data_IF_440624139807
#
_entry.id   IF_440624139807
#
_cell.length_a   1.000
_cell.length_b   1.000
_cell.length_c   1.000
_cell.angle_alpha   90.00
_cell.angle_beta   90.00
_cell.angle_gamma   90.00
#
_symmetry.space_group_name_H-M   'P 1'
#
loop_
_entity.id
_entity.type
_entity.pdbx_description
1 polymer ?
#
# COMPACT_ATOMS: atom_id res chain seq x y z
N UNK A 1 15.49 4.53 17.03
CA UNK A 1 14.96 3.17 16.49
C UNK A 1 15.73 1.90 16.54
N UNK A 2 17.06 1.97 17.01
CA UNK A 2 17.82 0.51 17.15
C UNK A 2 17.38 -0.11 18.89
N UNK A 3 17.05 0.41 19.77
CA UNK A 3 16.70 0.07 20.79
C UNK A 3 14.69 -0.14 20.97
N UNK A 4 14.38 1.00 20.39
CA UNK A 4 12.73 0.62 20.09
C UNK A 4 11.66 0.14 19.08
N UNK A 5 12.60 0.21 17.87
CA UNK A 5 11.91 -0.17 16.99
C UNK A 5 11.04 0.80 16.43
N UNK A 6 10.92 2.20 17.02
CA UNK A 6 9.69 3.39 16.44
C UNK A 6 10.50 4.37 16.41
N UNK A 7 10.15 5.21 15.48
CA UNK A 7 10.33 6.22 14.68
C UNK A 7 9.48 7.15 15.83
N UNK A 8 9.69 8.52 16.39
CA UNK A 8 9.22 9.54 17.39
C UNK A 8 8.24 10.07 16.49
N UNK A 9 7.09 10.64 17.05
CA UNK A 9 6.16 10.97 15.79
C UNK A 9 6.39 12.32 15.64
N UNK A 10 7.13 12.98 16.33
CA UNK A 10 7.56 14.86 16.30
C UNK A 10 8.50 14.14 15.19
N UNK A 11 9.59 13.40 14.75
CA UNK A 11 10.65 12.87 13.73
C UNK A 11 9.60 13.18 12.59
N UNK A 12 8.33 12.00 12.43
CA UNK A 12 8.12 11.51 11.86
C UNK A 12 7.04 12.65 10.82
N UNK A 13 6.31 13.70 11.71
CA UNK A 13 5.64 14.96 11.21
C UNK A 13 6.24 15.64 10.61
N UNK A 14 7.99 15.87 11.37
CA UNK A 14 8.80 17.12 10.94
C UNK A 14 8.98 16.63 9.33
N UNK A 15 9.84 15.26 9.38
CA UNK A 15 10.35 15.09 7.76
C UNK A 15 8.52 14.88 6.75
N UNK A 16 7.33 14.31 7.12
CA UNK A 16 6.98 14.80 6.51
C UNK A 16 6.16 16.17 5.96
N UNK A 17 6.38 16.94 6.60
CA UNK A 17 6.23 18.70 6.35
C UNK A 17 7.13 19.08 5.48
N UNK A 18 8.51 18.62 5.70
CA UNK A 18 9.37 18.98 5.16
C UNK A 18 9.82 18.79 3.56
N UNK A 19 9.68 17.23 3.39
CA UNK A 19 8.99 16.48 2.36
C UNK A 19 7.71 17.27 1.67
N UNK A 20 7.11 18.09 1.94
CA UNK A 20 5.66 18.61 1.71
C UNK A 20 6.09 19.97 1.06
N UNK A 21 6.54 20.52 1.47
CA UNK A 21 7.11 22.24 1.38
C UNK A 21 8.41 21.86 0.10
N UNK A 22 9.36 20.88 0.13
CA UNK A 22 9.99 20.64 -0.96
C UNK A 22 9.47 19.91 -2.29
N UNK A 23 8.18 19.84 -2.26
CA UNK A 23 7.48 19.04 -3.16
C UNK A 23 7.59 17.58 -3.84
N UNK A 24 8.43 16.85 -2.52
CA UNK A 24 8.81 15.72 -2.54
C UNK A 24 7.94 14.63 -2.40
N UNK A 25 6.99 14.55 -1.54
CA UNK A 25 5.76 14.11 -1.19
C UNK A 25 5.01 13.88 -2.23
N UNK A 26 4.37 12.94 -2.75
CA UNK A 26 3.18 13.01 -3.84
C UNK A 26 3.98 13.02 -5.20
N UNK A 27 5.49 13.06 -5.32
CA UNK A 27 6.17 13.59 -6.13
C UNK A 27 6.07 12.32 -7.91
N UNK A 28 5.96 11.32 -7.07
CA UNK A 28 5.29 10.10 -8.18
C UNK A 28 3.68 10.42 -8.54
N UNK A 29 3.02 11.21 -8.15
CA UNK A 29 1.10 11.58 -8.89
C UNK A 29 1.44 12.44 -9.78
N UNK A 30 0.03 12.50 -10.78
CA UNK A 30 -0.40 13.51 -11.42
C UNK A 30 -0.38 14.52 -11.02
N UNK A 31 0.13 15.91 -11.49
CA UNK A 31 -0.08 17.02 -11.51
C UNK A 31 -1.28 17.29 -11.10
N UNK A 32 -2.52 16.92 -11.92
CA UNK A 32 -3.42 17.02 -11.98
C UNK A 32 -4.38 17.07 -11.23
N UNK A 33 -3.81 15.99 -10.33
CA UNK A 33 -4.72 15.26 -8.90
C UNK A 33 -3.89 16.17 -7.67
N UNK A 34 -2.47 16.76 -7.93
CA UNK A 34 -1.92 17.96 -6.92
C UNK A 34 -0.44 17.06 -6.51
N UNK A 35 -0.08 16.37 -7.34
CA UNK A 35 0.78 15.31 -7.35
C UNK A 35 2.41 16.26 -8.19
N UNK A 36 3.48 15.67 -7.99
CA UNK A 36 4.76 16.13 -8.60
C UNK A 36 4.57 16.10 -9.78
N UNK A 37 4.32 14.95 -10.37
CA UNK A 37 4.35 14.62 -11.62
C UNK A 37 5.52 13.99 -12.39
N UNK A 38 6.41 13.69 -11.44
CA UNK A 38 8.00 13.41 -11.80
C UNK A 38 7.46 11.74 -12.98
N UNK A 39 8.38 11.49 -13.97
CA UNK A 39 8.57 10.78 -14.81
C UNK A 39 9.10 9.56 -14.15
N UNK A 40 9.34 8.22 -14.69
CA UNK A 40 9.77 7.30 -14.14
C UNK A 40 11.77 7.47 -14.07
N UNK A 41 12.33 8.08 -14.88
CA UNK A 41 13.80 8.68 -14.90
C UNK A 41 13.98 10.03 -13.42
N UNK A 42 13.22 10.59 -13.27
CA UNK A 42 13.47 11.53 -12.25
C UNK A 42 12.89 10.69 -10.96
N UNK A 43 12.27 9.95 -10.69
CA UNK A 43 11.48 9.04 -9.36
C UNK A 43 12.89 8.30 -9.11
N UNK A 44 13.54 7.42 -10.48
CA UNK A 44 14.57 6.86 -9.97
C UNK A 44 15.83 7.70 -9.36
N UNK A 45 15.71 8.60 -9.57
CA UNK A 45 17.07 9.83 -9.14
C UNK A 45 16.46 10.39 -7.57
N UNK A 46 15.21 10.33 -7.60
CA UNK A 46 14.83 10.78 -6.10
C UNK A 46 15.53 9.50 -5.12
N UNK A 47 14.94 8.18 -5.86
CA UNK A 47 14.81 6.94 -4.87
C UNK A 47 16.12 6.36 -4.83
N UNK A 48 16.86 6.98 -5.56
CA UNK A 48 18.42 6.74 -5.24
C UNK A 48 19.04 7.47 -4.08
N UNK A 49 18.96 8.89 -4.14
CA UNK A 49 18.99 9.60 -3.32
C UNK A 49 18.33 9.20 -1.75
N UNK A 50 16.93 9.07 -2.04
CA UNK A 50 16.59 8.38 -0.88
C UNK A 50 17.01 7.11 -0.36
N UNK A 51 17.70 5.93 -1.14
CA UNK A 51 18.50 5.52 -0.88
C UNK A 51 19.64 5.73 -0.17
N UNK A 52 19.89 6.29 0.15
CA UNK A 52 21.23 6.88 0.99
C UNK A 52 20.90 7.15 2.42
N UNK A 53 19.78 6.77 3.14
CA UNK A 53 19.02 6.70 4.26
C UNK A 53 18.67 5.43 5.14
N UNK A 54 18.08 5.21 6.21
CA UNK A 54 17.03 4.19 6.35
C UNK A 54 15.70 4.09 5.63
N UNK A 55 15.41 3.40 5.61
CA UNK A 55 13.73 3.20 4.84
C UNK A 55 12.58 3.48 5.47
N UNK A 56 13.11 3.42 6.79
CA UNK A 56 12.04 3.73 7.87
C UNK A 56 11.81 5.23 7.35
N UNK A 57 12.86 6.24 7.33
CA UNK A 57 12.99 7.71 7.58
C UNK A 57 12.46 8.29 5.72
N UNK A 58 12.75 7.42 4.61
CA UNK A 58 12.72 7.11 3.05
C UNK A 58 11.25 7.30 3.12
N UNK A 59 10.63 6.38 3.67
CA UNK A 59 9.13 5.93 3.55
C UNK A 59 8.08 7.39 4.08
N UNK A 60 8.81 7.85 4.29
CA UNK A 60 7.84 9.42 4.85
C UNK A 60 8.22 10.75 3.95
N UNK A 61 9.11 10.29 3.66
CA UNK A 61 10.16 11.56 2.73
C UNK A 61 8.75 11.34 0.75
N UNK A 62 8.03 10.31 0.78
CA UNK A 62 7.63 10.08 -0.61
C UNK A 62 6.39 9.09 -0.38
N UNK A 63 5.39 9.55 -1.10
CA UNK A 63 4.33 8.34 -0.88
C UNK A 63 3.16 9.35 -1.23
N UNK A 64 2.15 8.90 -1.84
CA UNK A 64 0.96 7.58 -1.76
C UNK A 64 1.75 6.50 -3.03
N UNK A 65 1.23 5.31 -2.71
CA UNK A 65 1.45 4.29 -3.85
C UNK A 65 0.82 4.52 -5.16
N UNK A 66 1.42 4.33 -6.23
CA UNK A 66 0.63 4.78 -7.63
C UNK A 66 -0.44 3.66 -7.80
N UNK A 67 -0.44 2.46 -7.33
CA UNK A 67 -1.85 1.72 -7.48
C UNK A 67 -2.99 2.55 -7.22
N UNK A 68 -3.11 3.88 -6.43
CA UNK A 68 -3.92 4.54 -6.25
C UNK A 68 -4.41 5.33 -7.58
N UNK A 69 -3.81 5.52 -8.60
CA UNK A 69 -4.42 6.52 -9.54
C UNK A 69 -5.36 5.27 -10.30
N UNK A 70 -5.59 4.37 -9.84
CA UNK A 70 -6.75 3.38 -10.74
C UNK A 70 -7.96 3.81 -9.75
N UNK A 71 -8.04 4.33 -8.71
CA UNK A 71 -9.12 5.31 -8.25
C UNK A 71 -10.12 5.92 -8.99
N UNK A 72 -11.26 6.18 -9.05
CA UNK A 72 -12.21 6.44 -9.95
C UNK A 72 -13.73 7.13 -9.23
N UNK A 73 -14.41 8.19 -10.03
CA UNK A 73 -15.24 8.32 -9.15
C UNK A 73 -15.12 9.02 -7.77
N UNK A 74 -16.10 8.60 -6.95
CA UNK A 74 -15.80 8.88 -5.41
C UNK A 74 -14.64 8.30 -4.47
N UNK A 75 -13.83 7.54 -5.64
CA UNK A 75 -12.67 6.99 -4.85
C UNK A 75 -11.49 8.04 -4.85
N UNK A 76 -11.38 8.84 -5.67
CA UNK A 76 -10.19 9.80 -5.92
C UNK A 76 -10.80 10.95 -4.92
N UNK A 77 -12.24 11.29 -4.04
CA UNK A 77 -12.22 11.76 -3.41
C UNK A 77 -11.99 11.58 -1.96
N UNK A 78 -12.24 10.53 -1.92
CA UNK A 78 -12.03 9.67 -0.60
C UNK A 78 -10.90 9.14 -0.50
N UNK A 79 -9.78 8.68 -1.04
CA UNK A 79 -8.98 8.39 -1.01
C UNK A 79 -7.87 8.81 -1.82
N UNK A 80 -7.38 9.09 -3.07
CA UNK A 80 -6.56 9.78 -3.59
C UNK A 80 -6.28 10.82 -3.29
N UNK A 81 -7.52 11.61 -3.48
CA UNK A 81 -6.65 13.48 -2.75
C UNK A 81 -6.73 13.54 -1.60
N UNK A 82 -7.04 12.97 -0.05
CA UNK A 82 -6.60 13.39 0.92
C UNK A 82 -5.28 12.54 1.29
N UNK A 83 -4.74 10.88 0.20
CA UNK A 83 -3.46 10.54 0.41
C UNK A 83 -2.58 11.55 -0.21
N UNK A 84 -2.84 12.00 -1.57
CA UNK A 84 -1.84 13.04 -2.26
C UNK A 84 -1.50 14.35 -1.23
N UNK A 85 -2.43 15.02 -0.81
CA UNK A 85 -1.82 15.69 0.63
C UNK A 85 -1.69 15.51 1.74
N UNK A 86 -1.52 13.81 2.15
CA UNK A 86 -1.04 13.54 3.13
C UNK A 86 -2.13 13.31 4.11
N UNK A 87 -3.30 14.11 4.42
CA UNK A 87 -4.16 13.47 5.05
C UNK A 87 -4.35 12.02 5.66
N UNK A 88 -4.23 11.33 4.38
CA UNK A 88 -4.63 10.10 5.00
C UNK A 88 -3.77 8.94 4.00
N UNK A 89 -2.80 7.86 4.80
CA UNK A 89 -1.86 7.25 4.63
C UNK A 89 -2.70 5.67 4.69
N UNK A 90 -1.91 4.96 2.78
CA UNK A 90 -2.48 3.72 2.79
C UNK A 90 -1.43 2.97 3.13
N UNK A 91 -1.21 1.46 3.22
CA UNK A 91 -0.60 0.66 3.11
C UNK A 91 -1.00 -0.70 2.12
N UNK A 92 -0.39 -1.45 1.39
CA UNK A 92 -0.77 -2.55 0.49
C UNK A 92 -0.49 -4.33 0.94
N UNK A 93 -1.66 -4.99 0.60
CA UNK A 93 -1.37 -6.37 1.28
C UNK A 93 -1.96 -7.64 0.24
N UNK A 94 -1.14 -8.00 -0.19
CA UNK A 94 -0.93 -8.83 -0.83
C UNK A 94 -0.68 -10.51 -0.47
N UNK A 95 0.82 -10.28 -0.12
CA UNK A 95 1.03 -11.55 0.86
C UNK A 95 0.12 -11.78 2.41
N UNK A 96 -0.22 -13.36 2.18
CA UNK A 96 -0.33 -14.42 3.33
C UNK A 96 0.74 -15.67 4.13
N UNK A 97 0.20 -16.17 4.38
CA UNK A 97 0.96 -16.91 5.08
C UNK A 97 1.75 -18.49 4.19
N UNK A 98 0.41 -18.32 3.05
CA UNK A 98 0.94 -19.69 1.71
C UNK A 98 1.09 -18.93 0.66
N UNK A 99 0.47 -17.59 0.90
CA UNK A 99 0.78 -17.20 -0.64
C UNK A 99 1.89 -16.10 -1.00
N UNK A 100 2.96 -16.05 -1.08
CA UNK A 100 4.44 -15.03 -1.11
C UNK A 100 4.40 -14.63 -3.15
N UNK A 101 5.41 -16.07 -3.43
CA UNK A 101 5.68 -15.37 -4.69
C UNK A 101 4.75 -16.07 -5.71
N UNK A 102 3.64 -16.78 -5.19
CA UNK A 102 2.50 -17.09 -5.71
C UNK A 102 1.34 -16.63 -5.70
N UNK A 103 1.06 -15.21 -5.63
CA UNK A 103 -0.18 -14.57 -5.00
C UNK A 103 -1.33 -15.50 -5.47
N UNK A 104 -1.37 -16.32 -6.73
CA UNK A 104 -2.67 -16.98 -7.08
C UNK A 104 -2.83 -17.71 -6.04
N UNK A 105 -2.30 -17.97 -5.13
CA UNK A 105 -2.86 -19.33 -4.26
C UNK A 105 -3.21 -18.77 -2.94
N UNK A 106 -3.29 -17.23 -3.29
CA UNK A 106 -4.15 -16.49 -1.77
C UNK A 106 -5.65 -17.01 -1.37
N UNK A 107 -5.66 -17.19 -0.28
CA UNK A 107 -6.81 -17.71 0.91
C UNK A 107 -7.75 -16.51 0.87
N UNK A 108 -7.27 -15.29 1.41
CA UNK A 108 -8.36 -14.24 1.64
C UNK A 108 -9.51 -14.14 -0.09
N UNK A 109 -10.48 -13.78 0.70
CA UNK A 109 -11.53 -13.68 -0.26
C UNK A 109 -12.74 -12.23 -0.06
N UNK A 110 -13.06 -11.93 -0.91
CA UNK A 110 -14.27 -11.15 -0.93
C UNK A 110 -15.19 -11.26 -1.68
N UNK A 111 -16.21 -12.27 -0.90
CA UNK A 111 -17.37 -12.64 -1.20
C UNK A 111 -18.69 -11.74 -1.54
N UNK A 112 -19.36 -11.18 -2.72
CA UNK A 112 -20.79 -10.18 -3.02
C UNK A 112 -21.94 -10.66 -2.06
N UNK A 113 -22.12 -9.70 -1.39
CA UNK A 113 -23.29 -9.89 -0.44
C UNK A 113 -24.29 -8.70 -0.38
N UNK A 114 -25.40 -8.75 -1.54
CA UNK A 114 -26.12 -7.24 -2.03
C UNK A 114 -25.33 -6.21 -2.42
N UNK A 115 -25.21 -4.92 -2.07
CA UNK A 115 -24.49 -3.66 -2.46
C UNK A 115 -23.18 -4.02 -1.65
N UNK A 116 -22.31 -4.70 -0.93
CA UNK A 116 -21.41 -4.66 -0.06
C UNK A 116 -20.52 -6.29 -0.86
N UNK A 117 -18.94 -6.23 -0.22
CA UNK A 117 -18.28 -7.11 -0.18
C UNK A 117 -18.33 -7.38 0.96
N UNK A 118 -17.61 -8.24 1.27
CA UNK A 118 -17.36 -9.48 2.72
C UNK A 118 -16.18 -10.11 2.72
N UNK A 119 -15.09 -9.43 3.19
CA UNK A 119 -13.70 -10.00 3.02
C UNK A 119 -13.56 -10.80 4.28
N UNK A 120 -13.36 -12.45 3.98
CA UNK A 120 -12.08 -12.73 4.98
C UNK A 120 -10.92 -13.38 4.67
N UNK A 121 -9.82 -13.44 5.74
CA UNK A 121 -8.22 -13.92 5.41
C UNK A 121 -7.49 -13.16 6.38
N UNK A 122 -6.15 -13.55 5.85
CA UNK A 122 -5.44 -12.99 6.57
C UNK A 122 -4.27 -12.80 5.77
N UNK A 123 -3.49 -11.50 5.93
CA UNK A 123 -2.28 -11.06 5.25
C UNK A 123 -1.37 -10.51 5.99
N UNK A 124 0.37 -11.03 5.86
CA UNK A 124 1.24 -10.90 6.45
C UNK A 124 2.32 -9.95 5.84
N UNK A 125 3.58 -9.88 6.53
CA UNK A 125 4.59 -8.15 6.53
C UNK A 125 3.90 -7.42 5.72
N UNK A 126 2.51 -6.69 6.25
CA UNK A 126 1.91 -5.63 5.75
C UNK A 126 2.68 -4.35 6.33
N UNK A 127 3.77 -3.67 5.54
CA UNK A 127 4.35 -2.56 6.18
C UNK A 127 3.71 -1.30 6.87
N UNK A 128 3.89 -1.12 7.73
CA UNK A 128 3.46 0.24 8.39
C UNK A 128 1.55 0.58 8.66
N UNK A 129 0.98 -0.87 8.53
CA UNK A 129 -0.16 -0.47 8.72
C UNK A 129 -0.59 -0.26 9.80
N UNK A 130 -0.55 -0.41 11.17
CA UNK A 130 -0.59 0.25 12.65
C UNK A 130 -0.32 1.63 12.41
N UNK A 131 0.28 2.66 11.30
CA UNK A 131 -0.12 4.18 10.82
C UNK A 131 -0.51 4.67 9.79
N UNK A 132 -1.47 3.40 8.95
CA UNK A 132 -1.93 3.55 7.60
C UNK A 132 -3.72 3.91 8.32
N UNK A 133 -4.59 4.65 7.56
CA UNK A 133 -5.61 4.78 7.79
C UNK A 133 -6.92 4.01 6.69
N UNK A 134 -5.92 3.46 5.69
CA UNK A 134 -6.41 2.49 4.78
C UNK A 134 -5.61 1.15 4.38
N UNK A 135 -6.04 0.01 3.97
CA UNK A 135 -5.53 -0.91 3.17
C UNK A 135 -5.57 -0.74 1.47
N UNK A 136 -4.67 -1.13 0.54
CA UNK A 136 -4.99 -1.75 -0.78
C UNK A 136 -5.02 -2.87 -0.56
N UNK A 137 -5.93 -3.41 -0.28
CA UNK A 137 -6.28 -4.81 -0.68
C UNK A 137 -6.36 -5.88 -1.46
N UNK A 138 -5.76 -7.33 -2.00
CA UNK A 138 -5.98 -8.26 -2.59
C UNK A 138 -6.91 -8.83 -2.06
N UNK A 139 -7.49 -10.03 -2.70
CA UNK A 139 -8.72 -10.64 -2.34
C UNK A 139 -8.92 -11.20 -3.64
N UNK A 140 -9.03 -12.71 -3.67
CA UNK A 140 -9.75 -13.82 -4.75
C UNK A 140 -11.41 -13.55 -4.24
N UNK A 141 -12.17 -12.83 -5.89
CA UNK A 141 -13.37 -12.63 -5.75
C UNK A 141 -14.12 -13.93 -6.80
N UNK A 142 -13.24 -14.90 -7.11
CA UNK A 142 -13.61 -16.16 -7.98
C UNK A 142 -13.12 -16.70 -8.34
N UNK A 143 -12.98 -18.35 -8.78
CA UNK A 143 -12.12 -18.96 -9.53
C UNK A 143 -12.00 -18.66 -11.07
N UNK A 144 -11.48 -18.85 -12.26
CA UNK A 144 -11.31 -18.93 -13.56
C UNK A 144 -11.91 -20.57 -13.95
N UNK A 145 -12.51 -20.71 -15.36
CA UNK A 145 -12.36 -22.32 -15.77
C UNK A 145 -11.27 -23.06 -15.49
N UNK A 146 -10.51 -22.64 -15.38
CA UNK A 146 -9.17 -23.58 -15.00
C UNK A 146 -8.61 -23.54 -13.56
N UNK A 147 -9.63 -23.55 -12.58
CA UNK A 147 -9.91 -23.24 -10.65
C UNK A 147 -8.51 -22.09 -10.18
N UNK A 148 -8.13 -21.65 -11.00
CA UNK A 148 -7.24 -20.62 -10.72
C UNK A 148 -7.88 -19.21 -9.93
N UNK A 149 -7.82 -18.53 -8.99
CA UNK A 149 -7.99 -17.20 -8.63
C UNK A 149 -8.11 -16.28 -9.61
N UNK A 150 -9.29 -15.89 -9.18
CA UNK A 150 -9.41 -14.42 -10.11
C UNK A 150 -9.62 -13.87 -8.98
N UNK A 151 -8.80 -12.31 -9.01
CA UNK A 151 -8.06 -11.37 -8.14
C UNK A 151 -8.76 -10.22 -8.35
N UNK A 152 -9.22 -9.35 -7.24
CA UNK A 152 -9.61 -8.03 -7.23
C UNK A 152 -8.73 -7.58 -6.31
N UNK A 153 -9.14 -5.94 -6.34
CA UNK A 153 -8.32 -5.30 -5.94
C UNK A 153 -9.69 -4.16 -4.90
N UNK A 154 -9.18 -3.76 -3.28
CA UNK A 154 -10.30 -2.89 -2.84
C UNK A 154 -9.16 -2.19 -2.29
N UNK A 155 -10.13 -0.84 -1.72
CA UNK A 155 -9.51 0.09 -0.57
C UNK A 155 -10.86 -0.43 0.40
N UNK A 156 -10.17 -0.60 2.02
CA UNK A 156 -10.53 -0.99 3.04
C UNK A 156 -10.16 -0.11 4.31
N UNK A 157 -10.97 0.71 5.09
CA UNK A 157 -10.76 1.11 6.03
C UNK A 157 -10.15 0.57 7.32
N UNK A 158 -9.22 1.15 7.91
CA UNK A 158 -8.68 -0.14 8.82
C UNK A 158 -9.16 -0.13 10.67
N UNK A 159 -10.28 1.21 10.36
CA UNK A 159 -10.92 0.84 11.65
C UNK A 159 -12.39 0.87 11.74
N UNK A 160 -12.66 -0.51 10.18
CA UNK A 160 -13.76 -0.81 10.24
C UNK A 160 -13.68 -2.23 10.83
N UNK A 161 -15.38 -2.65 11.12
CA UNK A 161 -15.82 -3.73 12.12
C UNK A 161 -15.30 -5.16 11.47
N UNK A 162 -14.56 -6.12 12.01
CA UNK A 162 -13.41 -7.29 11.59
C UNK A 162 -12.50 -7.26 10.84
N UNK A 163 -11.84 -5.75 11.29
CA UNK A 163 -10.23 -5.63 10.42
C UNK A 163 -9.67 -5.46 11.94
N UNK A 164 -8.87 -6.17 11.89
CA UNK A 164 -7.49 -6.37 12.87
C UNK A 164 -6.04 -6.10 12.46
N UNK A 165 -5.55 -5.19 13.01
CA UNK A 165 -4.06 -4.60 12.82
C UNK A 165 -3.08 -5.37 13.98
N UNK A 166 -2.84 -6.73 13.46
CA UNK A 166 -2.44 -7.07 14.81
C UNK A 166 -0.55 -6.93 14.69
N UNK A 167 0.23 -7.36 16.12
CA UNK A 167 1.91 -6.84 15.71
C UNK A 167 2.52 -8.07 14.99
N UNK A 168 3.33 -7.69 13.65
CA UNK A 168 3.92 -8.82 12.98
C UNK A 168 5.44 -8.63 13.46
N UNK A 169 6.12 -8.61 12.78
CA UNK A 169 7.59 -9.37 12.81
C UNK A 169 8.65 -8.07 13.12
N UNK A 170 9.57 -8.19 14.22
CA UNK A 170 10.58 -7.53 13.75
C UNK A 170 11.46 -7.74 12.93
N UNK A 171 11.88 -6.54 11.79
CA UNK A 171 12.96 -6.79 10.84
C UNK A 171 14.75 -6.55 11.54
N UNK A 172 15.65 -7.72 11.13
CA UNK A 172 16.54 -7.39 11.35
C UNK A 172 17.44 -6.10 10.59
N UNK A 173 16.81 -5.73 9.54
CA UNK A 173 18.12 -4.70 8.80
C UNK A 173 17.01 -3.49 8.72
N UNK A 174 15.57 -3.44 9.57
CA UNK A 174 14.89 -2.13 8.61
C UNK A 174 14.38 -1.66 10.08
N UNK A 175 14.92 -1.16 11.03
CA UNK A 175 14.86 -0.78 11.97
C UNK A 175 13.77 0.79 11.50
N UNK A 176 12.54 0.54 12.70
CA UNK A 176 11.45 1.27 12.48
C UNK A 176 10.34 0.82 11.02
N UNK A 177 11.10 0.54 10.77
CA UNK A 177 9.61 -0.39 9.16
C UNK A 177 9.36 -1.34 9.68
N UNK A 178 7.78 -1.12 10.20
CA UNK A 178 7.48 -1.91 11.11
C UNK A 178 6.41 -3.02 10.17
N UNK A 179 6.03 -4.36 10.16
CA UNK A 179 5.36 -5.25 9.58
C UNK A 179 4.56 -5.74 10.02
N UNK A 180 3.23 -5.52 9.78
CA UNK A 180 1.64 -5.92 10.80
C UNK A 180 1.64 -7.13 9.70
N UNK A 181 0.57 -7.93 10.44
CA UNK A 181 -0.33 -9.00 10.67
C UNK A 181 -1.89 -8.32 10.39
N UNK A 182 -2.33 -7.96 9.15
CA UNK A 182 -3.80 -7.79 9.04
C UNK A 182 -4.98 -9.21 8.78
N UNK A 183 -5.53 -9.02 9.37
CA UNK A 183 -6.99 -10.05 9.60
C UNK A 183 -7.76 -9.22 9.31
N UNK A 184 -9.04 -10.22 8.49
CA UNK A 184 -10.28 -10.09 8.33
C UNK A 184 -10.99 -10.89 8.50
N UNK A 185 -12.27 -10.38 9.22
CA UNK A 185 -13.42 -11.25 9.75
C UNK A 185 -14.64 -10.91 9.31
N UNK A 186 -15.30 -11.43 8.55
CA UNK A 186 -16.69 -10.91 8.05
C UNK A 186 -16.68 -9.11 7.52
N UNK A 187 -15.61 -8.95 7.47
CA UNK A 187 -15.38 -7.20 7.61
C UNK A 187 -16.11 -7.09 6.14
N UNK A 188 -17.05 -5.81 6.27
CA UNK A 188 -18.20 -5.38 5.10
C UNK A 188 -17.55 -4.20 4.42
N UNK A 189 -17.45 -4.16 3.70
CA UNK A 189 -16.80 -3.05 2.34
C UNK A 189 -18.59 -2.82 1.48
N UNK A 190 -18.51 -1.39 1.48
CA UNK A 190 -19.64 -1.14 0.17
C UNK A 190 -18.98 -1.47 -1.28
N UNK A 191 -19.89 -2.65 -2.19
CA UNK A 191 -19.51 -2.46 -3.71
C UNK A 191 -18.64 -1.26 -4.37
N UNK A 192 -18.45 -0.28 -4.23
CA UNK A 192 -17.86 0.73 -4.55
C UNK A 192 -16.28 0.89 -4.14
N UNK A 193 -16.35 0.51 -3.39
CA UNK A 193 -14.82 0.30 -2.38
C UNK A 193 -13.83 -0.45 -3.22
N UNK A 194 -14.12 -1.09 -4.79
CA UNK A 194 -13.42 -2.07 -5.47
C UNK A 194 -12.40 -0.80 -6.02
N UNK A 195 -10.76 -1.08 -6.49
CA UNK A 195 -10.11 -0.59 -7.56
C UNK A 195 -10.09 -0.60 -8.51
N UNK A 196 -9.95 -0.71 -9.64
CA UNK A 196 -10.03 -0.95 -10.51
C UNK A 196 -11.04 -1.75 -11.09
N UNK A 197 -10.95 -2.61 -12.25
CA UNK A 197 -11.99 -3.62 -12.54
C UNK A 197 -12.09 -5.07 -11.52
N UNK A 198 -13.13 -5.32 -11.84
CA UNK A 198 -13.15 -6.47 -10.49
C UNK A 198 -12.85 -7.89 -11.54
N UNK A 199 -11.95 -8.48 -10.85
CA UNK A 199 -11.45 -10.11 -11.43
C UNK A 199 -10.01 -9.34 -12.49
N UNK A 200 -9.60 -8.28 -12.12
CA UNK A 200 -8.59 -7.32 -12.77
C UNK A 200 -7.69 -7.44 -12.00
N UNK A 201 -7.51 -8.08 -10.29
CA UNK A 201 -6.35 -6.39 -9.54
C UNK A 201 -5.09 -7.85 -9.81
N UNK A 202 -5.01 -8.75 -10.87
CA UNK A 202 -3.59 -9.14 -10.97
C UNK A 202 -3.02 -8.32 -12.23
N UNK A 203 -3.49 -8.05 -13.19
CA UNK A 203 -2.89 -6.57 -13.92
C UNK A 203 -2.50 -5.41 -12.94
N UNK A 204 -3.16 -5.17 -12.16
CA UNK A 204 -2.96 -3.83 -11.39
C UNK A 204 -2.38 -4.21 -10.50
N UNK A 205 -2.31 -4.91 -10.12
CA UNK A 205 -0.57 -5.96 -9.27
C UNK A 205 0.51 -5.53 -9.56
N UNK A 206 0.69 -5.61 -10.94
CA UNK A 206 1.66 -6.01 -12.24
C UNK A 206 1.88 -4.44 -12.41
N UNK A 207 0.85 -3.55 -12.44
CA UNK A 207 1.56 -2.10 -13.15
C UNK A 207 2.59 -1.26 -11.57
N UNK A 208 1.97 -1.53 -10.51
CA UNK A 208 2.05 -1.39 -9.36
C UNK A 208 3.91 -1.89 -9.20
N UNK A 209 3.97 -3.47 -9.38
CA UNK A 209 4.82 -4.50 -8.93
C UNK A 209 6.19 -3.76 -10.02
N UNK A 210 5.86 -3.52 -11.53
CA UNK A 210 7.08 -2.70 -12.32
C UNK A 210 7.65 -1.49 -11.65
N UNK A 211 6.91 -0.14 -11.07
CA UNK A 211 7.41 0.64 -10.66
C UNK A 211 8.47 0.45 -9.05
N UNK A 212 7.78 -0.54 -8.29
CA UNK A 212 8.54 -1.12 -6.93
C UNK A 212 9.73 -1.82 -7.35
N UNK A 213 10.03 -2.67 -8.53
CA UNK A 213 11.24 -2.75 -8.81
C UNK A 213 12.35 -2.15 -9.26
N UNK A 214 11.85 -1.06 -9.73
CA UNK A 214 13.00 -0.02 -10.13
C UNK A 214 13.06 0.78 -9.20
N UNK A 215 12.16 1.15 -7.97
CA UNK A 215 12.67 1.71 -6.90
C UNK A 215 13.46 0.85 -5.97
N UNK A 216 13.49 -0.37 -5.85
CA UNK A 216 14.07 -1.35 -4.96
C UNK A 216 15.57 -1.63 -5.68
N UNK A 217 15.45 -1.27 -6.77
CA UNK A 217 16.87 -1.68 -7.48
C UNK A 217 17.56 -0.14 -7.25
N UNK A 218 16.84 0.97 -7.51
CA UNK A 218 17.71 2.22 -7.79
C UNK A 218 18.10 2.41 -5.66
N UNK A 219 17.00 2.35 -4.51
CA UNK A 219 17.54 2.12 -3.51
C UNK A 219 18.74 1.32 -3.22
N UNK A 220 18.42 0.03 -3.37
CA UNK A 220 19.37 -0.38 -3.46
C UNK A 220 20.84 -0.44 -3.99
N UNK A 221 21.06 -0.02 -5.02
CA UNK A 221 22.88 0.19 -5.39
C UNK A 221 22.65 2.25 -4.65
N UNK A 222 21.90 2.72 -3.81
CA UNK A 222 22.40 3.85 -3.23
C UNK A 222 22.65 2.85 -1.91
N UNK A 223 22.21 2.11 -1.45
CA UNK A 223 23.23 1.70 -0.13
C UNK A 223 24.22 0.76 -0.13
N UNK A 224 24.32 0.20 -1.38
CA UNK A 224 25.74 -0.29 -1.36
C UNK A 224 26.91 0.63 -1.87
#
# INVERSE_FOLDING_TARGET
LEKTNNLPKELYDEIKKKSRELGLYACNMPKEQGGGGLNAFDLTLVEKELGHTSLALAEIAWRPQNILMACRGNLVEEYLKPTIIGERKDCIAMTEPEAGSDLRGMKTKALKSGDDWIINGTKHFISNAHISDFVVLFASTGKDEKGRNLLSCFLVDLDLPGVEVAKGYDCVSHRGYVNNILRFNDCKIPAKNILGEKDKGFELMNTWLEATRLTVAATSVARA
#
